data_IF_208886146143
#
_entry.id   IF_208886146143
#
_cell.length_a   1.000
_cell.length_b   1.000
_cell.length_c   1.000
_cell.angle_alpha   90.00
_cell.angle_beta   90.00
_cell.angle_gamma   90.00
#
_symmetry.space_group_name_H-M   'P 1'
#
loop_
_entity.id
_entity.type
_entity.pdbx_description
1 polymer ?
#
# COMPACT_ATOMS: atom_id res chain seq x y z
N UNK A 1 -11.39 9.17 9.75
CA UNK A 1 -11.03 7.83 9.05
C UNK A 1 -9.94 7.57 8.27
N UNK A 2 -9.36 6.64 8.61
CA UNK A 2 -8.28 6.43 7.65
C UNK A 2 -8.25 5.07 6.77
N UNK A 3 -9.38 4.33 7.54
CA UNK A 3 -9.94 3.26 6.41
C UNK A 3 -10.52 3.63 5.08
N UNK A 4 -9.99 3.33 3.88
CA UNK A 4 -10.54 3.24 2.40
C UNK A 4 -9.95 4.50 1.75
N UNK A 5 -8.36 4.69 2.77
CA UNK A 5 -7.76 5.83 1.76
C UNK A 5 -6.94 5.08 1.03
N UNK A 6 -6.36 6.08 0.30
CA UNK A 6 -4.95 5.56 -0.46
C UNK A 6 -3.67 5.72 0.42
N UNK A 7 -3.06 4.93 0.41
CA UNK A 7 -1.43 4.16 1.37
C UNK A 7 -0.45 4.50 0.32
N UNK A 8 0.48 4.36 1.06
CA UNK A 8 2.30 3.86 0.36
C UNK A 8 3.44 3.54 1.54
N UNK A 9 3.70 2.38 1.39
CA UNK A 9 4.39 2.21 2.47
C UNK A 9 6.12 2.48 2.08
N UNK A 10 7.20 2.88 1.77
CA UNK A 10 8.73 2.78 1.33
C UNK A 10 9.62 1.98 2.27
N UNK A 11 9.79 0.96 1.81
CA UNK A 11 10.98 0.04 2.29
C UNK A 11 12.15 0.48 1.84
N UNK A 12 13.21 1.36 3.05
CA UNK A 12 14.75 2.01 2.69
C UNK A 12 15.83 1.01 3.25
N UNK A 13 17.04 0.91 2.83
CA UNK A 13 17.72 0.51 3.45
C UNK A 13 18.65 0.98 4.12
N UNK A 14 19.11 0.61 4.86
CA UNK A 14 19.79 1.07 7.17
C UNK A 14 20.05 2.71 6.11
N UNK A 15 19.89 3.09 6.98
CA UNK A 15 20.32 4.64 6.82
C UNK A 15 22.07 4.80 6.51
N UNK A 16 22.49 5.15 5.62
CA UNK A 16 24.12 5.36 5.77
C UNK A 16 24.82 5.87 6.86
N UNK A 17 25.94 6.32 7.47
CA UNK A 17 26.21 7.27 8.56
C UNK A 17 26.03 8.85 7.82
N UNK A 18 26.63 9.38 8.67
CA UNK A 18 25.78 11.09 8.77
C UNK A 18 27.16 11.72 7.91
N UNK A 19 26.63 12.54 6.61
CA UNK A 19 27.38 12.46 5.84
C UNK A 19 28.28 14.09 6.80
N UNK A 20 29.84 13.85 6.34
CA UNK A 20 30.94 14.86 7.05
C UNK A 20 30.43 16.28 6.61
N UNK A 21 30.32 17.69 7.51
CA UNK A 21 29.99 18.74 7.18
C UNK A 21 30.88 19.58 5.94
N UNK A 22 29.97 19.85 5.15
CA UNK A 22 30.89 20.54 3.71
C UNK A 22 30.69 19.32 2.85
N UNK A 23 29.89 18.06 2.94
CA UNK A 23 29.43 17.10 1.78
C UNK A 23 28.47 17.25 1.39
N UNK A 24 27.40 17.00 0.36
CA UNK A 24 25.78 16.85 0.16
C UNK A 24 25.80 15.62 0.38
N UNK A 25 24.55 14.89 1.30
CA UNK A 25 23.82 13.93 1.73
C UNK A 25 23.46 13.22 0.31
N UNK A 26 23.63 11.67 0.01
CA UNK A 26 23.22 11.08 -1.24
C UNK A 26 21.73 11.69 -0.61
N UNK A 27 21.00 11.81 -1.98
CA UNK A 27 19.50 10.83 -2.07
C UNK A 27 18.91 9.22 -1.56
N UNK A 28 18.52 9.67 -0.57
CA UNK A 28 18.17 8.16 -0.54
C UNK A 28 16.86 7.60 -1.02
N UNK A 29 17.27 6.76 -2.18
CA UNK A 29 15.91 6.03 -2.78
C UNK A 29 15.23 4.69 -1.94
N UNK A 30 13.79 4.90 -1.98
CA UNK A 30 13.07 3.73 -1.10
C UNK A 30 13.82 2.43 -2.22
N UNK A 31 14.28 0.88 -1.51
CA UNK A 31 14.19 0.14 -2.30
C UNK A 31 13.43 -0.59 -2.74
N UNK A 32 12.11 -0.45 -2.27
CA UNK A 32 10.94 -0.95 -2.65
C UNK A 32 9.56 -0.10 -2.25
N UNK A 33 8.82 0.37 -3.12
CA UNK A 33 7.13 0.73 -2.38
C UNK A 33 6.35 -0.09 -2.64
N UNK A 34 5.45 0.00 -1.69
CA UNK A 34 4.30 -0.67 -1.66
C UNK A 34 2.94 0.37 -1.63
N UNK A 35 1.94 0.10 -2.66
CA UNK A 35 0.50 1.43 -2.68
C UNK A 35 -0.35 0.07 -2.87
N UNK A 36 -1.02 0.86 -2.15
CA UNK A 36 -2.47 0.45 -2.23
C UNK A 36 -3.92 1.40 -1.08
N UNK A 37 -4.67 0.75 -0.97
CA UNK A 37 -5.75 1.05 0.23
C UNK A 37 -6.11 0.52 1.06
N UNK A 38 -6.19 1.24 2.28
CA UNK A 38 -6.10 1.04 3.87
C UNK A 38 -7.05 -0.02 3.97
N UNK A 39 -7.13 -1.06 4.08
CA UNK A 39 -8.83 -2.43 4.16
C UNK A 39 -8.55 -2.64 5.45
N UNK A 40 -7.64 -2.60 6.33
CA UNK A 40 -7.91 -2.52 7.99
C UNK A 40 -6.98 -1.43 8.61
N UNK A 41 -7.18 -1.61 9.82
CA UNK A 41 -6.71 -0.75 10.68
C UNK A 41 -7.08 -0.67 12.07
N UNK A 42 -6.30 -0.99 12.99
CA UNK A 42 -6.04 -1.39 14.29
C UNK A 42 -5.15 -1.49 15.15
N UNK A 43 -5.21 -0.85 16.28
CA UNK A 43 -4.52 -0.59 17.96
C UNK A 43 -4.46 -1.71 18.05
N UNK A 44 -3.10 -2.15 18.56
CA UNK A 44 -2.71 -3.16 18.58
C UNK A 44 -2.00 -3.10 20.48
N UNK A 45 -1.46 -2.19 20.40
CA UNK A 45 -1.12 -1.53 22.15
C UNK A 45 -1.03 -0.05 22.80
N UNK A 46 -1.12 -0.14 23.75
CA UNK A 46 -0.36 1.53 23.95
C UNK A 46 0.02 1.69 26.06
N UNK A 47 0.86 2.30 25.57
CA UNK A 47 1.69 2.91 26.98
C UNK A 47 1.89 4.62 26.69
N UNK A 48 2.14 5.36 28.00
CA UNK A 48 2.47 6.62 27.69
C UNK A 48 3.56 6.85 27.19
N UNK A 49 4.75 5.67 26.66
CA UNK A 49 5.84 6.22 25.87
C UNK A 49 5.75 5.27 24.26
N UNK A 50 4.93 4.35 24.11
CA UNK A 50 4.71 3.79 22.84
C UNK A 50 3.13 3.71 22.67
N UNK A 51 2.82 3.60 21.12
CA UNK A 51 1.32 3.02 20.93
C UNK A 51 1.92 2.00 20.08
N UNK A 52 1.32 0.64 19.74
CA UNK A 52 1.07 0.37 17.97
C UNK A 52 -0.18 0.27 17.10
N UNK A 53 0.41 0.42 16.28
CA UNK A 53 -0.45 -0.15 15.42
C UNK A 53 -0.73 -1.29 14.49
N UNK A 54 -1.38 -1.66 13.82
CA UNK A 54 -1.21 -2.59 12.48
C UNK A 54 -2.17 -1.98 11.45
N UNK A 55 -1.75 -2.03 10.29
CA UNK A 55 -2.64 -1.55 8.94
C UNK A 55 -2.47 -2.37 7.62
N UNK A 56 -3.50 -2.80 6.97
CA UNK A 56 -3.41 -3.71 5.99
C UNK A 56 -3.40 -3.04 4.61
N UNK A 57 -2.51 -3.25 3.54
CA UNK A 57 -2.73 -2.40 2.52
C UNK A 57 -3.13 -3.61 1.45
N UNK A 58 -3.86 -3.25 0.76
CA UNK A 58 -4.37 -4.27 -0.33
C UNK A 58 -4.35 -3.20 -1.25
N UNK A 59 -3.86 -4.45 -2.85
CA UNK A 59 -4.42 -3.54 -4.09
C UNK A 59 -5.95 -3.31 -4.05
N UNK A 60 -6.35 -2.42 -5.24
CA UNK A 60 -7.84 -2.02 -5.60
C UNK A 60 -8.54 -3.52 -6.05
N UNK A 61 -7.87 -4.22 -6.61
CA UNK A 61 -8.32 -5.63 -7.21
C UNK A 61 -8.95 -6.33 -6.40
N UNK A 62 -7.90 -6.60 -4.72
CA UNK A 62 -8.73 -7.29 -3.68
C UNK A 62 -9.82 -6.86 -3.11
N UNK A 63 -10.36 -5.76 -3.55
CA UNK A 63 -11.82 -5.40 -3.07
C UNK A 63 -12.56 -6.42 -4.24
N UNK A 64 -12.40 -6.62 -5.19
CA UNK A 64 -13.42 -8.14 -5.79
C UNK A 64 -13.49 -8.64 -5.53
N UNK A 65 -13.02 -9.31 -4.52
CA UNK A 65 -13.09 -10.89 -3.61
C UNK A 65 -14.01 -10.26 -2.45
N UNK A 66 -14.81 -9.22 -1.97
CA UNK A 66 -15.73 -8.69 -1.56
C UNK A 66 -17.09 -8.89 -2.27
N UNK A 67 -17.41 -8.96 -2.93
CA UNK A 67 -18.39 -9.05 -3.71
C UNK A 67 -18.27 -10.36 -4.77
N UNK A 68 -19.59 -10.55 -5.09
CA UNK A 68 -19.76 -11.29 -6.21
C UNK A 68 -21.43 -10.56 -6.89
N UNK A 69 -20.63 -10.93 -8.73
CA UNK A 69 -21.36 -9.88 -9.39
C UNK A 69 -21.36 -11.17 -11.14
N UNK A 70 -22.26 -11.71 -11.57
CA UNK A 70 -23.03 -11.73 -12.08
C UNK A 70 -22.86 -11.00 -13.47
N UNK A 71 -22.67 -11.97 -14.84
CA UNK A 71 -22.95 -10.85 -15.70
C UNK A 71 -21.99 -11.79 -17.08
N UNK A 72 -22.71 -11.54 -18.27
CA UNK A 72 -22.45 -12.61 -19.59
C UNK A 72 -21.87 -11.41 -20.73
N UNK A 73 -20.64 -11.84 -20.75
CA UNK A 73 -19.69 -11.05 -21.46
C UNK A 73 -19.79 -11.96 -23.32
N UNK A 74 -20.54 -11.17 -23.88
CA UNK A 74 -20.16 -11.68 -25.76
C UNK A 74 -19.21 -11.16 -26.26
N UNK A 75 -18.72 -11.47 -27.24
CA UNK A 75 -18.05 -10.99 -28.12
C UNK A 75 -16.83 -9.93 -27.68
N UNK A 76 -16.28 -10.70 -26.59
CA UNK A 76 -14.95 -9.77 -25.93
C UNK A 76 -14.07 -10.50 -25.77
N UNK A 77 -13.10 -10.40 -25.52
CA UNK A 77 -11.85 -10.93 -25.61
C UNK A 77 -11.12 -10.94 -23.39
N UNK A 78 -10.63 -12.13 -23.13
CA UNK A 78 -10.23 -12.43 -21.65
C UNK A 78 -9.66 -11.10 -21.62
N UNK A 79 -8.89 -10.04 -21.76
CA UNK A 79 -8.11 -8.77 -21.66
C UNK A 79 -9.33 -7.63 -20.90
N UNK A 80 -9.65 -7.80 -22.74
CA UNK A 80 -11.40 -6.99 -22.22
C UNK A 80 -12.30 -6.86 -21.54
N UNK A 81 -12.44 -8.17 -21.20
CA UNK A 81 -13.13 -8.46 -20.22
C UNK A 81 -12.67 -7.79 -18.59
N UNK A 82 -11.24 -8.20 -18.27
CA UNK A 82 -10.61 -7.80 -17.08
C UNK A 82 -10.60 -6.49 -17.13
N UNK A 83 -10.47 -5.70 -18.32
CA UNK A 83 -10.54 -3.89 -18.34
C UNK A 83 -12.18 -3.95 -18.00
N UNK A 84 -12.87 -4.13 -18.01
CA UNK A 84 -14.51 -3.71 -17.66
C UNK A 84 -14.31 -4.10 -16.25
N UNK A 85 -13.74 -5.06 -15.71
CA UNK A 85 -14.08 -5.52 -14.25
C UNK A 85 -13.07 -4.71 -13.14
N UNK A 86 -11.50 -3.93 -13.58
CA UNK A 86 -10.91 -3.19 -13.08
C UNK A 86 -10.99 -2.21 -12.85
#
# INVERSE_FOLDING_TARGET
>A
DVLNRWGYFNLYAVPPPPTPKGFTAPVIKPLRSFHGVISGFKRLSGSNDEARYEITLQPRFARLARGKQFRIYQQQSVPEIVEHIL
#
